data_IF_854084041013
#
_entry.id   IF_854084041013
#
_cell.length_a   1.000
_cell.length_b   1.000
_cell.length_c   1.000
_cell.angle_alpha   90.00
_cell.angle_beta   90.00
_cell.angle_gamma   90.00
#
_symmetry.space_group_name_H-M   'P 1'
#
loop_
_entity.id
_entity.type
_entity.pdbx_description
1 polymer ?
#
# COMPACT_ATOMS: atom_id res chain seq x y z
N UNK A 1 -12.51 14.92 -14.69
CA UNK A 1 -10.95 14.89 -14.32
C UNK A 1 -11.05 13.80 -13.88
N UNK A 2 -10.29 12.82 -14.09
CA UNK A 2 -10.21 11.70 -13.14
C UNK A 2 -8.49 11.69 -12.35
N UNK A 3 -8.46 10.89 -11.12
CA UNK A 3 -7.13 11.37 -10.28
C UNK A 3 -6.78 9.73 -9.98
N UNK A 4 -5.61 9.42 -10.19
CA UNK A 4 -5.21 8.06 -9.28
C UNK A 4 -4.35 8.38 -7.78
N UNK A 5 -4.84 8.26 -7.01
CA UNK A 5 -4.30 8.27 -5.55
C UNK A 5 -4.00 7.27 -4.48
N UNK A 6 -2.68 7.04 -3.90
CA UNK A 6 -2.21 6.04 -2.91
C UNK A 6 -2.19 6.70 -1.37
N UNK A 7 -2.38 6.06 -0.79
CA UNK A 7 -2.23 6.06 0.85
C UNK A 7 -0.96 5.54 1.38
N UNK A 8 -0.67 6.03 2.06
CA UNK A 8 0.56 4.61 3.01
C UNK A 8 0.63 4.96 4.52
N UNK A 9 0.05 4.72 4.97
CA UNK A 9 0.20 4.32 6.81
C UNK A 9 0.86 3.56 7.32
N UNK A 10 2.30 4.13 7.87
CA UNK A 10 2.94 2.77 8.71
C UNK A 10 3.09 3.26 10.09
N UNK A 11 1.89 2.19 10.94
CA UNK A 11 2.14 2.33 12.57
C UNK A 11 3.32 1.30 13.37
N UNK A 12 4.09 2.18 14.05
CA UNK A 12 4.84 1.23 15.13
C UNK A 12 4.50 0.63 15.79
N UNK A 13 4.97 -0.56 16.28
CA UNK A 13 4.44 -1.44 17.46
C UNK A 13 5.58 -2.30 18.09
N UNK A 14 5.86 -1.54 18.97
CA UNK A 14 7.29 -1.57 19.81
C UNK A 14 7.43 -3.26 20.58
N UNK A 15 6.40 -3.74 20.45
CA UNK A 15 5.57 -5.21 20.87
C UNK A 15 5.79 -6.22 20.16
N UNK A 16 6.30 -6.23 18.48
CA UNK A 16 6.05 -6.33 17.04
C UNK A 16 7.43 -6.37 16.52
N UNK A 17 8.66 -5.70 16.78
CA UNK A 17 9.50 -5.38 15.75
C UNK A 17 9.46 -4.72 14.66
N UNK A 18 8.08 -5.24 13.65
CA UNK A 18 8.07 -4.25 12.66
C UNK A 18 6.64 -3.40 12.31
N UNK A 19 7.21 -1.86 12.00
CA UNK A 19 5.55 -1.01 11.91
C UNK A 19 4.97 -2.40 10.93
N UNK A 20 3.34 -2.10 11.53
CA UNK A 20 2.34 -2.36 10.05
C UNK A 20 2.39 -1.55 9.57
N UNK A 21 2.44 -1.76 8.25
CA UNK A 21 2.79 -1.17 6.93
C UNK A 21 0.87 -1.21 6.17
N UNK A 22 0.34 -0.38 5.64
CA UNK A 22 -0.31 -0.21 4.80
C UNK A 22 -0.60 0.49 3.89
N UNK A 23 -0.87 -0.21 2.35
CA UNK A 23 -0.79 0.86 1.15
C UNK A 23 -1.81 0.67 0.68
N UNK A 24 -3.06 1.54 0.08
CA UNK A 24 -4.17 1.76 0.00
C UNK A 24 -4.03 2.82 -1.50
N UNK A 25 -4.46 2.26 -2.88
CA UNK A 25 -4.78 2.64 -4.42
C UNK A 25 -5.62 2.65 -4.86
N UNK A 26 -6.14 4.10 -5.07
CA UNK A 26 -7.66 4.60 -5.37
C UNK A 26 -7.26 5.25 -7.16
N UNK A 27 -8.61 5.04 -7.93
CA UNK A 27 -8.90 5.92 -8.98
C UNK A 27 -10.02 6.04 -8.82
N UNK A 28 -9.71 7.60 -9.06
CA UNK A 28 -11.16 8.54 -8.11
C UNK A 28 -11.77 8.27 -6.70
N UNK A 29 -12.71 7.59 -6.23
CA UNK A 29 -13.51 7.81 -5.29
C UNK A 29 -13.38 5.65 -5.33
N UNK A 30 -12.95 5.53 -6.16
CA UNK A 30 -12.63 3.64 -5.83
C UNK A 30 -11.69 2.91 -5.64
N UNK A 31 -11.59 2.27 -4.71
CA UNK A 31 -10.41 1.43 -4.25
C UNK A 31 -10.19 0.95 -4.93
N UNK A 32 -8.51 0.05 -5.54
CA UNK A 32 -8.53 -0.46 -6.31
C UNK A 32 -7.83 -1.58 -6.19
N UNK A 33 -6.75 -1.08 -4.70
CA UNK A 33 -6.12 -1.93 -4.53
C UNK A 33 -5.89 -2.03 -3.05
N UNK A 34 -5.39 -2.84 -2.42
CA UNK A 34 -5.03 -3.00 -0.59
C UNK A 34 -3.63 -4.15 -0.76
N UNK A 35 -2.40 -3.05 0.12
CA UNK A 35 -1.62 -4.05 0.71
C UNK A 35 -1.50 -3.93 2.47
N UNK A 36 -0.99 -5.69 3.13
CA UNK A 36 -1.45 -5.24 4.19
C UNK A 36 -0.11 -6.06 4.79
N UNK A 37 0.84 -5.37 5.13
CA UNK A 37 1.63 -6.37 5.84
C UNK A 37 1.74 -7.51 7.00
N UNK A 38 0.57 -7.06 7.56
CA UNK A 38 0.39 -8.19 8.70
C UNK A 38 -0.47 -9.10 8.04
N UNK A 39 -0.90 -9.01 7.03
CA UNK A 39 -1.64 -10.42 6.09
C UNK A 39 -0.71 -11.83 6.19
N UNK A 40 -1.42 -13.35 6.71
CA UNK A 40 -0.96 -14.21 6.24
C UNK A 40 0.15 -14.32 4.84
N UNK A 41 -0.47 -13.53 3.73
CA UNK A 41 0.28 -13.55 2.55
C UNK A 41 0.67 -12.19 2.10
N UNK A 42 1.60 -11.31 2.49
CA UNK A 42 1.44 -9.75 2.15
C UNK A 42 1.71 -9.66 0.33
N UNK A 43 0.47 -8.92 -0.02
CA UNK A 43 1.22 -8.45 -1.17
C UNK A 43 -0.30 -7.80 -1.93
N UNK A 44 -0.26 -7.33 -3.07
CA UNK A 44 -1.12 -6.16 -3.49
C UNK A 44 -2.53 -7.46 -4.04
N UNK A 45 -4.05 -6.92 -3.03
CA UNK A 45 -4.96 -7.43 -3.25
C UNK A 45 -5.63 -6.42 -3.85
N UNK A 46 -6.53 -6.84 -5.36
CA UNK A 46 -7.05 -6.26 -5.75
C UNK A 46 -8.83 -5.68 -5.30
N UNK A 47 -8.94 -4.35 -5.26
CA UNK A 47 -10.41 -4.09 -4.44
C UNK A 47 -11.15 -4.06 -5.09
N UNK A 48 -11.09 -3.58 -6.88
CA UNK A 48 -12.34 -3.79 -7.69
C UNK A 48 -12.10 -4.47 -8.97
N UNK A 49 -13.48 -4.70 -9.93
CA UNK A 49 -13.13 -6.07 -10.77
C UNK A 49 -12.30 -5.64 -12.15
N UNK A 50 -11.87 -4.47 -12.41
CA UNK A 50 -10.86 -3.56 -13.29
C UNK A 50 -9.58 -4.14 -13.01
N UNK A 51 -8.81 -4.48 -11.30
CA UNK A 51 -7.67 -5.10 -10.83
C UNK A 51 -7.32 -6.38 -11.18
N UNK A 52 -8.89 -7.16 -11.46
CA UNK A 52 -8.20 -8.17 -11.26
C UNK A 52 -7.94 -8.62 -13.09
N UNK A 53 -6.79 -9.08 -13.34
CA UNK A 53 -6.30 -9.58 -14.55
C UNK A 53 -5.79 -8.77 -15.38
N UNK A 54 -5.31 -7.35 -15.45
CA UNK A 54 -4.51 -6.47 -16.09
C UNK A 54 -5.00 -5.47 -16.99
N UNK A 55 -5.17 -4.37 -16.78
CA UNK A 55 -4.88 -3.05 -17.60
C UNK A 55 -4.39 -1.62 -16.92
N UNK A 56 -3.31 -1.42 -16.86
CA UNK A 56 -2.58 -0.22 -16.20
C UNK A 56 -1.97 -0.08 -14.74
N UNK A 57 -0.68 -0.20 -15.30
CA UNK A 57 0.11 -0.29 -14.10
C UNK A 57 0.11 0.28 -12.88
N UNK A 58 -0.60 -0.10 -11.74
CA UNK A 58 0.45 -0.18 -10.30
C UNK A 58 1.15 -1.09 -10.30
N UNK A 59 2.45 -0.60 -10.15
CA UNK A 59 3.06 -1.32 -9.80
C UNK A 59 3.46 -1.20 -8.13
N UNK A 60 3.41 -3.16 -7.80
CA UNK A 60 3.19 -3.29 -6.40
C UNK A 60 4.36 -2.89 -6.18
N UNK A 61 4.63 -1.75 -5.45
CA UNK A 61 6.40 -1.02 -4.69
C UNK A 61 5.85 -1.98 -3.53
N UNK A 62 7.09 -3.25 -3.56
CA UNK A 62 7.38 -3.83 -2.58
C UNK A 62 7.52 -3.23 -1.45
N UNK A 63 7.78 -3.78 0.00
CA UNK A 63 8.35 -3.04 0.85
C UNK A 63 9.66 -2.69 0.76
N UNK A 64 10.16 -3.01 0.21
CA UNK A 64 11.49 -2.77 -0.52
C UNK A 64 11.93 -1.16 -0.90
N UNK A 65 10.85 -0.57 -1.77
CA UNK A 65 10.84 0.36 -2.79
C UNK A 65 10.81 1.77 -1.88
N UNK A 66 10.32 1.64 -0.38
CA UNK A 66 10.02 2.72 0.58
C UNK A 66 11.18 2.71 1.45
N UNK A 67 12.16 3.14 0.75
CA UNK A 67 13.65 3.93 1.76
C UNK A 67 12.52 4.54 3.32
N UNK A 68 12.14 4.01 4.30
CA UNK A 68 11.58 4.40 4.97
C UNK A 68 12.86 5.92 5.56
N UNK A 69 12.25 6.85 4.74
CA UNK A 69 12.67 8.09 5.71
C UNK A 69 12.73 8.53 6.92
N UNK A 70 13.43 7.93 7.99
CA UNK A 70 13.38 7.69 9.57
C UNK A 70 12.80 9.20 9.82
N UNK A 71 11.68 9.86 10.67
CA UNK A 71 11.15 11.07 11.19
C UNK A 71 13.08 11.28 11.50
N UNK A 72 12.92 12.60 10.68
CA UNK A 72 14.31 13.04 11.26
C UNK A 72 13.90 13.66 12.83
N UNK A 73 14.84 13.49 13.60
CA UNK A 73 14.60 13.53 14.74
C UNK A 73 15.52 15.39 14.98
N UNK A 74 13.90 15.87 15.01
CA UNK A 74 14.17 17.29 15.53
C UNK A 74 14.12 17.32 17.33
#
# INVERSE_FOLDING_TARGET
SHSMRYFYTAVSRPSRGEPHFIAVGYVDDTQFVRFDSDAASPRGEPRAPFAVGGAGGAGVLGPGDTEVQAPGTD
#
